data_IF_103416819041
#
_entry.id   IF_103416819041
#
_cell.length_a   1.000
_cell.length_b   1.000
_cell.length_c   1.000
_cell.angle_alpha   90.00
_cell.angle_beta   90.00
_cell.angle_gamma   90.00
#
_symmetry.space_group_name_H-M   'P 1'
#
loop_
_entity.id
_entity.type
_entity.pdbx_description
1 polymer ?
#
# COMPACT_ATOMS: atom_id res chain seq x y z
N UNK A 1 18.01 -26.98 -17.73
CA UNK A 1 17.27 -27.00 -16.26
C UNK A 1 18.44 -27.50 -15.74
N UNK A 2 19.32 -26.74 -14.68
CA UNK A 2 20.89 -27.11 -14.02
C UNK A 2 19.97 -27.66 -12.66
N UNK A 3 19.61 -28.83 -12.59
CA UNK A 3 19.12 -29.73 -11.46
C UNK A 3 20.36 -29.57 -10.10
N UNK A 4 19.71 -28.65 -9.40
CA UNK A 4 20.27 -28.26 -8.03
C UNK A 4 19.93 -30.03 -6.88
N UNK A 5 20.84 -30.42 -6.52
CA UNK A 5 20.49 -31.14 -5.37
C UNK A 5 20.00 -30.79 -4.49
N UNK A 6 19.27 -32.05 -3.60
CA UNK A 6 18.30 -31.25 -2.38
C UNK A 6 18.97 -30.50 -1.89
N UNK A 7 20.04 -30.85 -1.33
CA UNK A 7 20.92 -30.37 -0.17
C UNK A 7 21.12 -28.45 -0.71
N UNK A 8 21.48 -28.25 -1.99
CA UNK A 8 22.33 -26.94 -2.30
C UNK A 8 20.88 -26.27 -2.58
N UNK A 9 19.38 -27.04 -2.93
CA UNK A 9 18.46 -26.43 -2.67
C UNK A 9 17.79 -25.64 -1.75
N UNK A 10 18.43 -26.28 -0.48
CA UNK A 10 17.25 -25.83 0.97
C UNK A 10 18.34 -24.84 1.01
N UNK A 11 20.21 -24.82 1.08
CA UNK A 11 20.80 -23.78 1.12
C UNK A 11 20.49 -22.73 0.56
N UNK A 12 19.97 -22.66 -0.61
CA UNK A 12 19.91 -21.41 -1.13
C UNK A 12 18.32 -20.81 -0.65
N UNK A 13 17.31 -21.69 -0.18
CA UNK A 13 16.13 -21.44 0.46
C UNK A 13 16.42 -20.30 1.58
N UNK A 14 17.19 -20.90 2.56
CA UNK A 14 17.80 -20.51 3.45
C UNK A 14 18.23 -19.36 3.13
N UNK A 15 19.33 -19.25 2.54
CA UNK A 15 20.10 -17.72 2.38
C UNK A 15 18.53 -16.73 1.59
N UNK A 16 18.39 -16.92 1.00
CA UNK A 16 16.78 -15.72 0.61
C UNK A 16 16.20 -15.48 1.62
N UNK A 17 15.95 -16.47 2.71
CA UNK A 17 15.08 -16.00 3.58
C UNK A 17 15.91 -15.14 4.77
N UNK A 18 17.34 -15.43 4.70
CA UNK A 18 17.92 -14.72 5.91
C UNK A 18 18.71 -13.70 5.25
N UNK A 19 18.19 -13.30 3.82
CA UNK A 19 18.87 -11.53 3.28
C UNK A 19 17.36 -11.14 3.69
N UNK A 20 16.27 -11.44 3.09
CA UNK A 20 15.07 -10.86 3.09
C UNK A 20 14.54 -10.50 4.90
N UNK A 21 15.57 -11.14 5.78
CA UNK A 21 14.85 -10.98 7.48
C UNK A 21 16.25 -9.76 7.82
N UNK A 22 17.48 -10.07 6.88
CA UNK A 22 18.42 -8.57 6.82
C UNK A 22 17.84 -7.25 6.20
N UNK A 23 16.68 -7.43 5.58
CA UNK A 23 16.34 -6.55 4.91
C UNK A 23 17.05 -6.15 3.49
N UNK A 24 17.87 -7.08 3.58
CA UNK A 24 18.93 -6.44 2.00
C UNK A 24 17.94 -7.17 0.95
N UNK A 25 16.98 -8.13 0.57
CA UNK A 25 16.26 -7.84 -0.41
C UNK A 25 14.82 -7.85 -0.27
N UNK A 26 13.80 -7.22 -0.67
CA UNK A 26 12.41 -6.81 -0.42
C UNK A 26 11.68 -8.48 -0.56
N UNK A 27 10.72 -8.76 -0.31
CA UNK A 27 9.86 -9.80 -0.70
C UNK A 27 9.83 -10.02 -1.86
N UNK A 28 8.97 -8.84 -2.88
CA UNK A 28 9.36 -9.18 -4.57
C UNK A 28 10.69 -9.97 -4.54
N UNK A 29 11.69 -9.04 -4.40
CA UNK A 29 13.00 -9.85 -5.03
C UNK A 29 13.27 -11.14 -4.07
N UNK A 30 12.75 -11.43 -3.30
CA UNK A 30 13.35 -12.18 -2.74
C UNK A 30 12.31 -14.00 -3.23
N UNK A 31 11.20 -13.49 -3.97
CA UNK A 31 10.18 -14.19 -4.57
C UNK A 31 10.61 -14.67 -6.01
N UNK A 32 11.15 -13.62 -6.34
CA UNK A 32 12.24 -13.35 -8.08
C UNK A 32 12.84 -14.49 -7.92
N UNK A 33 13.93 -14.36 -6.60
CA UNK A 33 15.16 -15.25 -6.48
C UNK A 33 14.83 -16.72 -6.19
N UNK A 34 13.65 -17.45 -5.55
CA UNK A 34 12.78 -18.30 -5.56
C UNK A 34 12.76 -18.87 -6.98
N UNK A 35 11.92 -18.23 -7.61
CA UNK A 35 11.64 -18.71 -8.81
C UNK A 35 12.62 -18.84 -9.84
N UNK A 36 13.61 -18.20 -9.80
CA UNK A 36 14.99 -17.69 -10.96
C UNK A 36 15.97 -19.37 -10.48
N UNK A 37 16.41 -19.12 -9.35
CA UNK A 37 17.76 -19.52 -8.83
C UNK A 37 17.73 -20.94 -8.32
N UNK A 38 16.22 -21.21 -7.61
CA UNK A 38 15.66 -22.35 -7.02
C UNK A 38 14.87 -23.21 -7.83
N UNK A 39 13.54 -22.95 -8.34
CA UNK A 39 12.88 -23.19 -9.47
C UNK A 39 13.64 -23.66 -10.93
N UNK A 40 14.14 -22.15 -11.73
CA UNK A 40 14.72 -22.25 -12.72
C UNK A 40 13.47 -21.89 -13.87
N UNK A 41 12.47 -21.67 -13.40
CA UNK A 41 10.85 -21.66 -14.16
C UNK A 41 11.05 -20.35 -14.82
N UNK A 42 10.53 -19.88 -15.94
CA UNK A 42 10.16 -18.44 -16.38
C UNK A 42 8.84 -18.11 -15.32
N UNK A 43 8.66 -16.77 -15.92
CA UNK A 43 7.70 -16.21 -15.24
C UNK A 43 6.17 -16.98 -14.74
N UNK A 44 5.80 -17.01 -16.59
CA UNK A 44 4.25 -17.68 -16.73
C UNK A 44 4.37 -18.82 -15.93
N UNK A 45 5.27 -19.47 -16.27
CA UNK A 45 4.90 -21.37 -15.62
C UNK A 45 5.04 -21.08 -14.20
N UNK A 46 5.88 -20.30 -13.73
CA UNK A 46 5.28 -20.09 -11.70
C UNK A 46 4.61 -19.33 -11.45
N UNK A 47 3.98 -18.68 -12.28
CA UNK A 47 2.84 -17.72 -11.66
C UNK A 47 1.61 -18.84 -12.03
N UNK A 48 1.39 -19.88 -12.96
CA UNK A 48 0.59 -21.18 -13.23
C UNK A 48 0.77 -22.03 -11.77
N UNK A 49 2.09 -22.38 -11.13
CA UNK A 49 2.17 -22.86 -10.09
C UNK A 49 1.79 -22.13 -8.78
N UNK A 50 1.67 -21.32 -9.08
CA UNK A 50 1.57 -20.21 -7.67
C UNK A 50 -0.18 -19.74 -7.85
N UNK A 51 -0.40 -20.70 -8.86
CA UNK A 51 -1.92 -20.32 -9.32
C UNK A 51 -2.80 -18.63 -9.41
N UNK A 52 -1.93 -18.21 -9.61
CA UNK A 52 -1.89 -16.61 -10.04
C UNK A 52 -1.87 -16.21 -11.18
N UNK A 53 -2.45 -14.89 -12.10
CA UNK A 53 -1.69 -14.32 -13.36
C UNK A 53 -0.36 -13.92 -13.54
N UNK A 54 0.21 -13.69 -14.35
CA UNK A 54 1.41 -13.68 -14.49
C UNK A 54 1.74 -11.60 -14.57
N UNK A 55 1.19 -11.13 -14.59
CA UNK A 55 0.73 -9.67 -14.03
C UNK A 55 0.47 -9.42 -12.66
N UNK A 56 -0.38 -10.52 -11.81
CA UNK A 56 0.17 -10.23 -10.92
C UNK A 56 1.06 -10.76 -10.45
N UNK A 57 1.91 -11.69 -10.19
CA UNK A 57 3.30 -12.32 -10.25
C UNK A 57 4.56 -10.91 -10.30
N UNK A 58 4.32 -10.76 -11.55
CA UNK A 58 5.02 -9.71 -12.02
C UNK A 58 5.15 -8.26 -11.22
N UNK A 59 4.14 -8.14 -10.96
CA UNK A 59 3.64 -6.91 -9.68
C UNK A 59 4.13 -7.15 -8.34
N UNK A 60 4.26 -8.30 -7.78
CA UNK A 60 4.52 -8.89 -6.42
C UNK A 60 6.11 -8.74 -6.78
N UNK A 61 6.35 -9.78 -7.80
CA UNK A 61 8.25 -9.64 -8.16
C UNK A 61 8.87 -8.13 -8.47
N UNK A 62 7.96 -6.99 -8.45
CA UNK A 62 8.49 -6.07 -8.57
C UNK A 62 8.45 -4.91 -7.72
N UNK A 63 7.80 -5.19 -6.62
CA UNK A 63 7.05 -4.55 -5.35
C UNK A 63 5.92 -3.37 -5.42
N UNK A 64 5.63 -3.81 -6.56
CA UNK A 64 4.80 -2.50 -7.06
C UNK A 64 3.07 -3.03 -6.63
N UNK A 65 2.98 -3.84 -6.17
CA UNK A 65 1.66 -4.79 -5.85
C UNK A 65 1.52 -4.70 -4.23
N UNK A 66 0.37 -4.14 -3.61
CA UNK A 66 0.23 -4.72 -2.18
C UNK A 66 -0.75 -5.78 -2.09
N UNK A 67 0.06 -7.07 -1.89
CA UNK A 67 -0.48 -8.39 -1.81
C UNK A 67 -0.87 -8.71 -0.39
N UNK A 68 -2.35 -9.51 -0.69
CA UNK A 68 -2.66 -10.09 0.68
C UNK A 68 -1.66 -10.55 1.07
N UNK A 69 -1.48 -10.90 2.79
CA UNK A 69 -0.60 -11.83 3.58
C UNK A 69 -0.81 -13.25 3.08
N UNK A 70 -2.12 -13.76 2.78
CA UNK A 70 -2.46 -15.05 2.45
C UNK A 70 -2.01 -15.40 1.06
N UNK A 71 -1.92 -14.50 0.02
CA UNK A 71 -0.77 -14.56 -0.89
C UNK A 71 0.09 -14.71 -1.01
N UNK A 72 1.12 -13.63 -0.17
CA UNK A 72 2.10 -14.27 0.04
C UNK A 72 2.65 -15.51 0.57
N UNK A 73 2.18 -15.97 1.64
CA UNK A 73 1.74 -17.13 2.20
C UNK A 73 1.44 -18.28 1.49
N UNK A 74 0.78 -18.44 0.77
CA UNK A 74 0.39 -19.38 -0.02
C UNK A 74 2.19 -19.61 -1.63
N UNK A 75 2.19 -18.65 -1.66
CA UNK A 75 3.24 -18.79 -2.87
C UNK A 75 4.86 -19.44 -1.53
N UNK A 76 5.06 -19.13 -0.80
CA UNK A 76 6.35 -18.99 0.26
C UNK A 76 6.25 -20.20 1.04
N UNK A 77 4.50 -21.17 0.97
CA UNK A 77 4.25 -22.63 1.34
C UNK A 77 5.16 -23.59 0.26
N UNK A 78 5.02 -22.87 -0.68
CA UNK A 78 5.10 -23.76 -2.01
C UNK A 78 7.01 -24.28 -1.86
N UNK A 79 7.58 -23.17 -0.93
CA UNK A 79 9.08 -23.02 -0.60
C UNK A 79 9.61 -23.79 0.68
N UNK A 80 8.46 -24.24 1.40
CA UNK A 80 8.40 -24.45 3.03
C UNK A 80 9.03 -23.29 3.67
N UNK A 81 8.81 -22.15 3.11
CA UNK A 81 8.93 -20.87 4.34
C UNK A 81 7.38 -20.13 4.41
N UNK A 82 7.44 -19.68 5.61
CA UNK A 82 5.72 -18.54 6.11
C UNK A 82 6.70 -17.20 6.30
N UNK A 83 5.35 -17.07 6.60
CA UNK A 83 5.66 -15.48 7.37
C UNK A 83 5.55 -15.16 8.52
N UNK A 84 6.79 -14.14 9.14
CA UNK A 84 6.65 -13.96 10.87
C UNK A 84 7.25 -12.64 10.70
N UNK A 85 7.46 -12.13 12.05
CA UNK A 85 8.22 -11.07 12.43
C UNK A 85 9.83 -11.34 12.65
N UNK A 86 10.47 -10.33 12.12
CA UNK A 86 11.76 -10.37 12.32
C UNK A 86 12.40 -8.96 12.88
N UNK A 87 13.70 -9.01 13.67
CA UNK A 87 14.26 -7.84 14.27
C UNK A 87 14.04 -6.96 12.89
N UNK A 88 14.44 -5.75 13.57
CA UNK A 88 14.87 -4.59 12.11
C UNK A 88 16.59 -4.93 12.52
N UNK A 89 16.79 -5.26 11.69
CA UNK A 89 18.74 -5.14 11.73
C UNK A 89 18.91 -3.44 11.59
N UNK A 90 18.39 -2.79 10.87
CA UNK A 90 18.82 -1.45 11.13
C UNK A 90 17.96 -0.32 11.85
N UNK A 91 17.45 -0.74 12.46
CA UNK A 91 16.16 -0.06 13.56
C UNK A 91 16.30 -0.89 15.07
N UNK A 92 17.66 -0.70 15.51
CA UNK A 92 17.86 -0.90 16.95
C UNK A 92 16.35 -0.42 17.84
N UNK A 93 16.18 -1.79 18.39
CA UNK A 93 15.31 -0.89 19.57
C UNK A 93 15.61 0.11 20.35
N UNK A 94 15.43 1.34 19.91
CA UNK A 94 14.70 2.57 20.68
C UNK A 94 13.74 2.09 21.31
N UNK A 95 14.09 2.21 22.60
CA UNK A 95 12.89 1.49 23.41
C UNK A 95 11.73 2.83 23.38
N UNK A 96 10.85 2.85 22.12
CA UNK A 96 9.88 3.87 22.67
C UNK A 96 9.05 4.39 23.57
N UNK A 97 9.85 5.22 24.45
CA UNK A 97 8.63 5.13 25.66
C UNK A 97 7.55 5.27 25.64
N UNK A 98 6.85 4.22 26.05
CA UNK A 98 5.44 4.66 25.87
C UNK A 98 4.82 5.58 26.96
N UNK A 99 5.60 6.43 27.26
CA UNK A 99 5.22 7.56 28.08
C UNK A 99 5.10 8.85 27.12
N UNK A 100 5.20 8.99 26.01
CA UNK A 100 4.56 10.04 25.33
C UNK A 100 3.18 9.97 25.69
N UNK A 101 2.39 10.42 26.56
CA UNK A 101 1.34 11.65 26.78
C UNK A 101 0.84 12.44 25.96
N UNK A 102 0.31 12.25 25.37
CA UNK A 102 -0.41 13.29 24.12
C UNK A 102 -0.21 14.69 24.44
N UNK A 103 0.93 15.46 24.89
CA UNK A 103 1.11 16.93 25.27
C UNK A 103 0.32 17.72 24.19
N UNK A 104 -1.38 18.02 24.32
CA UNK A 104 -1.72 18.79 24.30
C UNK A 104 -1.47 19.55 23.34
N UNK A 105 -2.03 19.04 22.00
CA UNK A 105 -2.04 20.06 20.57
C UNK A 105 -3.45 20.62 21.14
N UNK A 106 -3.31 21.87 21.77
CA UNK A 106 -4.04 23.02 21.64
C UNK A 106 -5.49 22.96 20.26
N UNK A 107 -6.47 23.26 20.67
CA UNK A 107 -7.18 23.71 19.58
C UNK A 107 -6.90 25.47 19.36
N UNK A 108 -5.45 25.75 18.01
CA UNK A 108 -5.84 27.04 18.19
C UNK A 108 -7.15 27.33 17.26
N UNK A 109 -7.85 28.44 18.14
CA UNK A 109 -9.09 28.85 17.33
C UNK A 109 -8.68 29.82 16.40
N UNK A 110 -8.97 29.44 14.99
CA UNK A 110 -9.08 30.00 13.97
C UNK A 110 -10.76 30.65 13.66
N UNK A 111 -10.46 32.10 14.23
CA UNK A 111 -11.43 32.86 13.82
C UNK A 111 -13.05 32.58 12.48
N UNK A 112 -14.04 31.80 13.42
CA UNK A 112 -15.06 31.88 12.30
C UNK A 112 -15.47 33.31 11.48
N UNK A 113 -15.25 32.91 10.19
CA UNK A 113 -16.32 33.88 10.04
C UNK A 113 -18.15 33.82 9.87
N UNK A 114 -18.04 34.26 11.13
CA UNK A 114 -20.12 34.59 11.55
C UNK A 114 -19.69 36.16 11.72
N UNK A 115 -19.66 36.81 10.54
CA UNK A 115 -20.29 38.54 10.53
C UNK A 115 -21.37 38.30 9.67
N UNK A 116 -21.95 37.44 9.61
CA UNK A 116 -23.78 37.69 9.20
C UNK A 116 -24.83 37.64 9.92
N UNK A 117 -24.79 38.54 10.38
CA UNK A 117 -26.32 39.42 10.85
C UNK A 117 -26.03 40.77 11.57
N UNK A 118 -27.20 41.23 10.21
CA UNK A 118 -28.13 42.26 10.87
C UNK A 118 -27.23 43.87 10.78
N UNK A 119 -28.39 44.69 10.08
CA UNK A 119 -28.85 45.36 9.86
C UNK A 119 -28.91 46.57 8.83
N UNK A 120 -29.98 47.28 8.32
CA UNK A 120 -31.85 47.64 8.69
C UNK A 120 -32.00 48.06 7.19
N UNK A 121 -33.10 47.67 6.58
CA UNK A 121 -34.45 48.42 7.28
C UNK A 121 -34.58 49.79 6.40
N UNK A 122 -35.03 49.70 5.26
CA UNK A 122 -35.21 50.88 4.37
C UNK A 122 -36.45 50.53 3.62
N UNK A 123 -37.69 51.15 3.43
CA UNK A 123 -39.09 51.24 3.28
C UNK A 123 -39.28 52.33 1.82
N UNK A 124 -39.83 51.70 0.96
CA UNK A 124 -41.27 52.53 0.41
C UNK A 124 -40.99 53.37 -1.02
N UNK A 125 -41.89 52.89 -2.00
CA UNK A 125 -42.32 53.38 -3.21
C UNK A 125 -41.68 53.66 -4.24
N UNK A 126 -42.38 53.11 -5.70
CA UNK A 126 -42.95 53.63 -6.10
C UNK A 126 -43.59 52.31 -7.63
N UNK A 127 -44.62 52.09 -7.99
CA UNK A 127 -44.76 51.79 -9.20
C UNK A 127 -45.19 52.62 -10.20
N UNK A 128 -44.65 52.16 -11.31
CA UNK A 128 -45.91 52.62 -12.50
C UNK A 128 -45.77 51.54 -13.55
N UNK A 129 -46.53 50.46 -13.95
CA UNK A 129 -47.85 50.52 -14.78
C UNK A 129 -47.25 50.34 -16.29
N UNK A 130 -47.31 49.16 -16.91
CA UNK A 130 -47.77 48.69 -18.58
C UNK A 130 -47.11 49.47 -19.67
N UNK A 131 -47.23 49.18 -20.88
CA UNK A 131 -48.22 48.05 -21.60
C UNK A 131 -47.38 46.87 -22.32
N UNK A 132 -48.43 45.89 -22.20
CA UNK A 132 -48.37 44.60 -23.40
C UNK A 132 -48.65 44.78 -24.46
N UNK A 133 -48.37 43.96 -25.62
CA UNK A 133 -48.34 43.79 -26.84
C UNK A 133 -47.24 43.89 -27.74
N UNK A 134 -46.63 43.05 -28.77
CA UNK A 134 -47.61 42.44 -29.64
C UNK A 134 -46.99 41.07 -30.28
N UNK A 135 -47.50 40.14 -31.02
CA UNK A 135 -47.16 38.79 -31.59
C UNK A 135 -46.83 39.52 -33.04
N UNK A 136 -45.83 38.49 -33.75
CA UNK A 136 -45.52 38.36 -35.19
C UNK A 136 -45.01 38.98 -35.94
N UNK A 137 -43.89 38.19 -36.16
CA UNK A 137 -44.08 37.00 -37.46
C UNK A 137 -42.88 35.87 -37.91
#
# INVERSE_FOLDING_TARGET
MKKLQPEQRAQLVEEIAQRNALGLDSIGASIRRLRLEVTGLDQETFATMCKMSTKSLYELESGKSNPKLGTLEAVLRLFGLRMGIVLNPRGGINPVSLTDTPAQAEPKRGRSPAAAKAKRGGSKQETPKFPSRDDGQ
#
